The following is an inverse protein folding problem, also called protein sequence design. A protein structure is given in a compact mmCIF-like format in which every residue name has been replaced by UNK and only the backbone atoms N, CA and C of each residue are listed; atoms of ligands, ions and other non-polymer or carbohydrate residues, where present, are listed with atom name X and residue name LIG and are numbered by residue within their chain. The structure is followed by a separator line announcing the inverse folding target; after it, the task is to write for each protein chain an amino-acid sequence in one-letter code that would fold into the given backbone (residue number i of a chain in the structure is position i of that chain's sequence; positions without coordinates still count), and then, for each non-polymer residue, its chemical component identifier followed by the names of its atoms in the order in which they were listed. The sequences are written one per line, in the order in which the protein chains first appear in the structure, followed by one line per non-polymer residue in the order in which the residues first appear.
data_IF_782562782488
#
_entry.id   IF_782562782488
#
_cell.length_a   1.000
_cell.length_b   1.000
_cell.length_c   1.000
_cell.angle_alpha   90.00
_cell.angle_beta   90.00
_cell.angle_gamma   90.00
#
_symmetry.space_group_name_H-M   'P 1'
#
loop_
_entity.id
_entity.type
_entity.pdbx_description
1 polymer ?
#
# COMPACT_ATOMS: atom_id res chain seq x y z
N UNK A 1 -3.98 -10.44 20.15
CA UNK A 1 -3.87 -9.40 18.90
C UNK A 1 -2.44 -8.77 18.86
N UNK A 2 -1.65 -9.49 17.41
CA UNK A 2 -0.24 -8.97 17.16
C UNK A 2 -0.14 -7.65 17.18
N UNK A 3 0.93 -6.99 17.71
CA UNK A 3 1.60 -5.59 18.19
C UNK A 3 2.18 -5.10 16.87
N UNK A 4 0.79 -4.30 16.09
CA UNK A 4 1.45 -3.77 14.66
C UNK A 4 2.58 -2.92 14.45
N UNK A 5 2.97 -2.43 15.48
CA UNK A 5 4.31 -1.96 15.30
C UNK A 5 5.57 -2.95 15.02
N UNK A 6 5.65 -4.26 15.87
CA UNK A 6 6.06 -5.47 15.89
C UNK A 6 6.39 -5.83 14.55
N UNK A 7 5.04 -6.01 13.80
CA UNK A 7 4.11 -6.49 12.48
C UNK A 7 5.36 -5.62 11.36
N UNK A 8 4.80 -4.92 11.40
CA UNK A 8 5.61 -3.45 10.67
C UNK A 8 6.81 -3.22 10.72
N UNK A 9 7.54 -3.28 11.91
CA UNK A 9 9.30 -3.22 12.01
C UNK A 9 9.48 -4.62 11.16
N UNK A 10 9.14 -5.72 11.21
CA UNK A 10 9.50 -7.23 10.77
C UNK A 10 9.47 -7.31 9.36
N UNK A 11 8.31 -6.73 9.17
CA UNK A 11 7.91 -6.79 7.57
C UNK A 11 8.91 -5.79 6.46
N UNK A 12 9.36 -4.66 7.33
CA UNK A 12 10.32 -3.49 6.87
C UNK A 12 11.45 -4.07 6.90
N UNK A 13 11.89 -4.70 7.70
CA UNK A 13 13.83 -6.17 8.01
C UNK A 13 13.89 -6.85 6.78
N UNK A 14 12.74 -7.68 6.77
CA UNK A 14 12.57 -8.62 5.38
C UNK A 14 12.36 -7.66 4.39
N UNK A 15 11.75 -6.93 4.02
CA UNK A 15 11.87 -5.80 2.75
C UNK A 15 12.77 -5.24 2.23
N UNK A 16 13.83 -4.57 3.38
CA UNK A 16 14.97 -4.25 3.17
C UNK A 16 16.10 -5.35 2.99
N UNK A 17 16.20 -6.60 3.57
CA UNK A 17 17.27 -7.35 3.17
C UNK A 17 16.92 -8.19 1.60
N UNK A 18 15.31 -7.85 1.08
CA UNK A 18 15.25 -8.33 -0.49
C UNK A 18 16.18 -6.90 -1.14
N UNK A 19 15.88 -6.06 -0.74
CA UNK A 19 16.35 -4.77 -1.61
C UNK A 19 17.69 -5.47 -1.24
N UNK A 20 18.73 -5.41 -0.36
CA UNK A 20 19.99 -5.47 -0.15
C UNK A 20 20.82 -6.45 -0.95
N UNK A 21 19.92 -8.12 -1.17
CA UNK A 21 20.12 -9.03 -1.99
C UNK A 21 20.02 -8.71 -3.82
N UNK A 22 18.73 -8.05 -3.83
CA UNK A 22 17.90 -8.35 -5.19
C UNK A 22 18.43 -6.89 -6.02
N UNK A 23 18.85 -6.43 -5.45
CA UNK A 23 18.98 -4.70 -5.83
C UNK A 23 17.62 -4.03 -6.04
N UNK A 24 17.61 -2.68 -7.34
CA UNK A 24 16.42 -2.11 -7.97
C UNK A 24 17.00 -2.99 -9.64
N UNK A 25 15.58 -3.04 -10.39
CA UNK A 25 15.64 -3.25 -11.63
C UNK A 25 14.81 -4.58 -11.85
N UNK A 26 14.18 -5.40 -10.84
CA UNK A 26 13.07 -6.69 -11.66
C UNK A 26 12.03 -5.75 -11.56
N UNK A 27 11.04 -6.32 -12.11
CA UNK A 27 9.66 -6.20 -12.08
C UNK A 27 9.30 -6.90 -10.72
N UNK A 28 7.82 -5.69 -10.69
CA UNK A 28 6.79 -5.30 -9.07
C UNK A 28 6.69 -6.97 -8.81
N UNK A 29 6.25 -7.81 -9.57
CA UNK A 29 5.47 -9.20 -9.51
C UNK A 29 6.98 -10.04 -9.00
N UNK A 30 7.59 -9.47 -9.14
CA UNK A 30 9.07 -10.51 -8.23
C UNK A 30 9.48 -10.11 -7.33
N UNK A 31 9.18 -8.71 -6.95
CA UNK A 31 10.08 -8.24 -5.50
C UNK A 31 8.40 -8.83 -4.90
N UNK A 32 7.37 -8.63 -5.36
CA UNK A 32 5.87 -8.99 -4.39
C UNK A 32 6.13 -10.69 -3.77
N UNK A 33 6.46 -11.74 -4.93
CA UNK A 33 6.70 -12.70 -5.06
C UNK A 33 7.62 -12.96 -3.88
N UNK A 34 8.77 -12.45 -3.99
CA UNK A 34 10.14 -12.44 -3.11
C UNK A 34 9.38 -12.22 -1.08
N UNK A 35 8.80 -10.87 -1.21
CA UNK A 35 8.66 -10.70 -0.13
C UNK A 35 7.43 -11.42 0.50
N UNK A 36 6.22 -11.84 -0.06
CA UNK A 36 5.76 -12.91 0.12
C UNK A 36 6.06 -14.01 0.79
N UNK A 37 6.99 -14.71 -0.07
CA UNK A 37 7.49 -16.09 0.02
C UNK A 37 8.65 -15.86 1.76
N UNK A 38 9.57 -14.77 1.65
CA UNK A 38 10.01 -14.53 2.88
C UNK A 38 9.24 -13.90 4.15
N UNK A 39 7.67 -13.57 3.96
CA UNK A 39 7.13 -13.16 5.20
C UNK A 39 6.18 -14.48 5.52
N UNK A 40 5.92 -15.50 4.72
CA UNK A 40 5.28 -16.93 4.99
C UNK A 40 6.41 -17.75 5.76
N UNK A 41 7.52 -17.52 5.19
CA UNK A 41 8.81 -18.38 5.60
C UNK A 41 8.87 -18.25 7.26
N UNK A 42 8.70 -16.50 7.54
CA UNK A 42 8.86 -16.22 8.54
C UNK A 42 7.58 -16.57 9.83
N UNK A 43 6.83 -17.38 9.26
CA UNK A 43 5.28 -17.64 10.08
C UNK A 43 4.15 -17.38 9.83
N UNK A 44 4.48 -15.48 8.98
CA UNK A 44 3.33 -14.91 8.83
C UNK A 44 2.00 -14.96 8.00
N UNK A 45 0.62 -15.12 8.58
CA UNK A 45 -0.05 -14.91 7.42
C UNK A 45 -0.13 -14.59 5.97
N UNK A 46 -0.30 -14.38 4.41
CA UNK A 46 0.18 -13.69 3.73
C UNK A 46 -0.73 -14.29 2.69
N UNK A 47 -1.63 -12.99 2.10
CA UNK A 47 -2.38 -12.91 0.84
C UNK A 47 -2.18 -12.18 -0.02
N UNK A 48 -1.25 -12.75 -1.52
CA UNK A 48 -0.90 -12.07 -2.63
C UNK A 48 -2.25 -11.50 -3.80
N UNK A 49 -2.84 -10.27 -3.82
CA UNK A 49 -3.68 -10.06 -4.25
C UNK A 49 -4.66 -10.15 -4.29
N UNK A 50 -4.96 -9.41 -3.00
CA UNK A 50 -6.33 -9.29 -1.96
C UNK A 50 -7.42 -8.21 -2.78
N UNK A 51 -8.80 -9.20 -2.71
CA UNK A 51 -9.61 -8.18 -3.19
C UNK A 51 -10.28 -7.50 -2.56
N UNK A 52 -10.19 -6.40 -3.09
CA UNK A 52 -10.67 -4.78 -1.66
C UNK A 52 -11.69 -3.83 -2.24
N UNK A 53 -12.87 -4.27 -1.94
CA UNK A 53 -14.30 -4.39 -2.76
C UNK A 53 -14.65 -2.79 -2.00
N UNK A 54 -15.30 -2.07 -3.29
CA UNK A 54 -15.70 -0.28 -3.04
C UNK A 54 -16.79 -0.46 -3.35
N UNK A 55 -17.47 0.20 -2.23
CA UNK A 55 -19.02 0.49 -2.50
C UNK A 55 -19.22 1.69 -2.57
N UNK A 56 -20.37 2.43 -2.82
CA UNK A 56 -20.67 3.83 -2.68
C UNK A 56 -21.63 4.07 -1.17
N UNK A 57 -21.80 5.45 -0.92
CA UNK A 57 -22.23 6.01 0.04
C UNK A 57 -23.34 4.90 0.45
N UNK A 58 -24.34 4.71 -1.06
CA UNK A 58 -25.92 3.82 -0.82
C UNK A 58 -25.25 2.16 0.18
N UNK A 59 -24.35 1.96 -0.02
CA UNK A 59 -24.06 0.46 -0.40
C UNK A 59 -24.32 0.00 -2.06
N UNK A 60 -24.15 0.35 -2.61
CA UNK A 60 -23.65 -0.11 -4.24
C UNK A 60 -22.82 -0.17 -4.45
N UNK A 61 -22.16 -1.63 -4.46
CA UNK A 61 -20.99 -2.41 -5.21
C UNK A 61 -20.40 -1.42 -6.50
N UNK A 62 -19.77 -0.55 -6.56
CA UNK A 62 -19.22 -0.02 -7.49
C UNK A 62 -17.69 -0.68 -8.39
N UNK A 63 -16.96 -1.23 -7.86
CA UNK A 63 -16.00 -2.24 -8.33
C UNK A 63 -15.31 -2.50 -6.53
N UNK A 64 -13.88 -2.95 -7.63
CA UNK A 64 -12.47 -4.18 -6.83
C UNK A 64 -11.31 -3.22 -7.16
N UNK A 65 -10.38 -3.50 -6.21
CA UNK A 65 -8.97 -3.45 -6.36
C UNK A 65 -8.60 -4.29 -5.73
N UNK A 66 -6.97 -4.63 -6.27
CA UNK A 66 -6.24 -5.96 -5.81
C UNK A 66 -5.38 -5.24 -4.66
N UNK A 67 -5.18 -5.49 -3.47
CA UNK A 67 -3.85 -5.11 -2.90
C UNK A 67 -2.88 -6.33 -3.33
N UNK A 68 -1.89 -5.46 -3.14
CA UNK A 68 -0.58 -6.37 -3.64
C UNK A 68 -0.04 -7.59 -2.43
N UNK A 69 -0.10 -6.99 -1.19
CA UNK A 69 -0.24 -8.01 -0.31
C UNK A 69 -1.12 -7.59 1.06
N UNK A 70 -1.81 -8.49 1.71
CA UNK A 70 -2.21 -8.64 3.14
C UNK A 70 -1.78 -9.43 4.10
N UNK A 71 -0.80 -8.98 5.24
CA UNK A 71 -0.60 -9.75 5.99
C UNK A 71 -1.54 -9.54 7.06
N UNK A 72 -1.38 -10.83 7.88
CA UNK A 72 -2.26 -11.39 9.01
C UNK A 72 -3.53 -10.42 9.05
N UNK A 73 -4.08 -10.33 8.22
CA UNK A 73 -5.32 -10.18 8.19
C UNK A 73 -5.63 -8.24 8.33
N UNK A 74 -4.70 -7.61 9.02
CA UNK A 74 -4.71 -6.03 9.29
C UNK A 74 -3.41 -5.34 8.20
N UNK A 75 -2.40 -5.81 7.81
CA UNK A 75 -1.49 -4.58 7.27
C UNK A 75 -1.46 -4.97 5.60
N UNK A 76 -2.06 -4.22 4.84
CA UNK A 76 -2.12 -3.91 3.35
C UNK A 76 -0.79 -3.24 3.33
N UNK A 77 0.05 -4.02 2.10
CA UNK A 77 1.54 -3.63 1.55
C UNK A 77 0.53 -3.65 0.09
N UNK A 78 1.06 -2.28 -0.35
CA UNK A 78 1.71 -1.80 -1.91
C UNK A 78 3.10 -1.51 -2.35
N UNK A 79 3.52 -2.46 -2.84
CA UNK A 79 4.68 -2.33 -4.12
C UNK A 79 5.18 -0.87 -5.12
N UNK A 80 6.08 -0.95 -4.87
CA UNK A 80 6.47 -0.21 -6.09
C UNK A 80 7.69 -0.23 -6.96
N UNK A 81 8.16 -0.07 -8.14
CA UNK A 81 9.35 -0.28 -8.48
C UNK A 81 9.54 1.04 -9.42
N UNK A 82 9.21 2.41 -9.10
CA UNK A 82 9.45 3.79 -9.10
C UNK A 82 10.87 4.53 -8.82
N UNK A 83 11.00 5.18 -9.51
CA UNK A 83 12.22 6.31 -9.00
C UNK A 83 12.12 6.94 -7.90
N UNK A 84 10.67 6.86 -7.45
CA UNK A 84 10.61 7.67 -6.12
C UNK A 84 9.12 7.56 -5.61
N UNK A 85 8.69 7.30 -4.89
CA UNK A 85 7.37 7.29 -4.37
C UNK A 85 6.32 9.10 -4.55
N UNK A 86 5.45 8.58 -5.58
CA UNK A 86 4.79 9.85 -6.11
C UNK A 86 3.41 10.04 -5.14
N UNK A 87 3.08 11.25 -5.28
CA UNK A 87 1.52 11.60 -4.41
C UNK A 87 0.81 10.73 -4.60
N UNK A 88 0.35 10.39 -5.81
CA UNK A 88 -0.80 9.22 -6.61
C UNK A 88 -0.82 7.70 -5.77
N UNK A 89 0.56 7.41 -5.45
CA UNK A 89 0.81 6.22 -4.91
C UNK A 89 0.22 6.12 -3.24
N UNK A 90 0.54 7.40 -2.62
CA UNK A 90 0.34 7.67 -1.66
C UNK A 90 -1.26 7.45 -1.56
N UNK A 91 -2.30 8.39 -2.09
CA UNK A 91 -3.43 8.32 -2.57
C UNK A 91 -3.84 6.96 -2.41
N UNK A 92 -3.60 6.06 -3.30
CA UNK A 92 -3.82 5.00 -3.92
C UNK A 92 -3.73 3.55 -2.57
N UNK A 93 -2.61 3.31 -1.10
CA UNK A 93 -3.12 3.19 -0.08
C UNK A 93 -3.84 3.48 0.50
N UNK A 94 -4.39 5.10 0.63
CA UNK A 94 -4.61 5.42 1.60
C UNK A 94 -6.29 5.32 1.22
N UNK A 95 -6.79 5.10 0.02
CA UNK A 95 -8.19 4.65 -0.77
C UNK A 95 -8.36 3.16 -0.27
N UNK A 96 -7.06 2.27 -0.54
CA UNK A 96 -7.35 1.24 -0.07
C UNK A 96 -7.95 0.74 1.44
N UNK A 97 -6.76 1.33 2.23
CA UNK A 97 -7.21 1.38 3.68
C UNK A 97 -8.80 1.57 4.05
N UNK A 98 -9.15 2.84 3.03
CA UNK A 98 -10.60 3.19 3.86
C UNK A 98 -11.37 2.04 3.29
N UNK A 99 -11.31 1.94 1.86
CA UNK A 99 -12.61 0.68 1.47
C UNK A 99 -12.33 -0.65 2.47
N UNK A 100 -11.52 -0.69 2.54
CA UNK A 100 -11.21 -2.42 3.19
C UNK A 100 -11.15 -1.98 5.10
N UNK A 101 -11.39 -1.02 5.11
CA UNK A 101 -11.88 -0.72 6.48
C UNK A 101 -10.42 -1.17 7.83
N UNK A 102 -9.38 -1.07 7.36
CA UNK A 102 -8.12 -0.89 7.77
C UNK A 102 -7.57 0.34 8.55
N UNK A 103 -6.78 0.00 9.18
CA UNK A 103 -6.11 0.96 9.99
C UNK A 103 -4.72 1.15 9.43
N UNK A 104 -4.21 0.42 9.00
CA UNK A 104 -2.69 0.21 8.86
C UNK A 104 -1.98 -0.27 7.34
N UNK A 105 -1.03 0.06 6.86
CA UNK A 105 -0.81 0.13 5.30
C UNK A 105 0.97 0.75 5.27
N UNK A 106 1.47 -0.29 4.61
CA UNK A 106 3.01 0.31 3.94
C UNK A 106 3.45 0.20 2.63
N UNK A 107 4.20 1.26 2.24
CA UNK A 107 3.98 1.40 0.36
C UNK A 107 5.51 1.07 0.26
N UNK A 108 6.20 0.47 -0.09
CA UNK A 108 7.54 -0.26 -0.33
C UNK A 108 8.03 0.03 -2.38
N UNK A 109 9.13 0.74 -2.09
CA UNK A 109 9.66 0.87 -3.38
C UNK A 109 10.94 0.32 -3.53
N UNK A 110 10.91 -0.77 -4.55
CA UNK A 110 12.06 -1.34 -4.57
C UNK A 110 12.78 -1.12 -5.97
N UNK A 111 12.22 0.37 -6.55
CA UNK A 111 12.77 0.30 -7.80
C UNK A 111 13.64 1.93 -7.66
N UNK A 112 13.47 2.45 -6.14
CA UNK A 112 15.08 3.15 -6.31
C UNK A 112 16.28 2.54 -5.74
N UNK A 113 17.40 3.52 -5.61
CA UNK A 113 18.56 2.62 -5.57
C UNK A 113 18.89 3.19 -4.10
N UNK A 114 17.99 3.71 -3.18
CA UNK A 114 17.79 3.82 -1.80
C UNK A 114 16.80 2.56 -1.47
N UNK A 115 16.54 1.95 -0.11
CA UNK A 115 15.73 1.34 -0.31
C UNK A 115 14.46 2.59 0.34
N UNK A 116 13.17 2.99 0.34
CA UNK A 116 11.97 3.25 0.44
C UNK A 116 10.71 2.86 0.77
N UNK A 117 10.77 2.91 2.43
CA UNK A 117 8.62 2.55 3.05
C UNK A 117 8.45 3.57 3.75
N UNK A 118 7.07 3.90 3.44
CA UNK A 118 6.38 4.87 3.92
C UNK A 118 5.04 4.17 5.14
N UNK A 119 5.11 4.43 6.10
CA UNK A 119 3.87 3.71 6.61
C UNK A 119 2.91 5.24 6.36
N UNK A 120 1.39 4.06 6.42
CA UNK A 120 0.31 4.57 6.49
C UNK A 120 -0.69 4.07 7.67
N UNK A 121 -1.24 5.41 8.37
CA UNK A 121 -2.73 4.99 8.77
C UNK A 121 -4.01 5.96 8.21
N UNK A 122 -4.81 4.72 8.95
CA UNK A 122 -6.54 5.36 8.40
C UNK A 122 -7.36 5.29 9.90
N UNK A 123 -8.48 6.17 10.34
CA UNK A 123 -8.99 5.86 10.57
C UNK A 123 -10.51 6.39 10.56
N UNK A 124 -11.43 5.96 10.89
CA UNK A 124 -12.89 6.60 10.73
C UNK A 124 -13.02 8.25 11.42
N UNK A 125 -12.33 8.22 12.35
CA UNK A 125 -12.49 8.89 13.86
C UNK A 125 -11.37 10.41 13.54
N UNK A 126 -10.43 10.49 12.15
CA UNK A 126 -9.83 11.31 11.93
C UNK A 126 -9.85 12.86 12.13
N UNK A 127 -9.33 13.75 12.79
CA UNK A 127 -9.72 15.03 12.80
C UNK A 127 -10.08 15.55 11.57
N UNK A 128 -11.08 16.64 11.61
CA UNK A 128 -11.22 17.44 10.03
C UNK A 128 -9.68 17.82 8.91
N UNK A 129 -8.81 18.14 10.12
CA UNK A 129 -7.54 18.83 9.11
C UNK A 129 -7.12 17.52 8.35
N UNK A 130 -7.23 16.23 8.82
CA UNK A 130 -6.77 14.73 7.94
C UNK A 130 -7.68 14.81 6.77
N UNK A 131 -8.77 15.08 7.13
CA UNK A 131 -9.77 14.56 5.62
C UNK A 131 -9.71 15.65 4.60
N UNK A 132 -9.14 16.93 5.05
CA UNK A 132 -8.85 18.22 4.20
C UNK A 132 -7.33 17.98 3.65
N UNK A 133 -6.61 17.29 4.37
CA UNK A 133 -5.50 16.87 3.15
C UNK A 133 -5.79 15.87 2.26
N UNK A 134 -6.96 14.71 2.63
CA UNK A 134 -7.15 13.83 1.92
C UNK A 134 -8.00 14.12 0.62
N UNK A 135 -9.14 15.16 1.13
CA UNK A 135 -9.45 15.95 -0.09
C UNK A 135 -8.58 16.47 -1.18
N UNK A 136 -7.84 17.14 -0.30
CA UNK A 136 -6.71 18.41 -1.63
C UNK A 136 -5.67 16.81 -2.31
N UNK A 137 -5.24 15.53 -1.89
CA UNK A 137 -5.02 14.50 -2.66
C UNK A 137 -5.88 14.58 -3.69
N UNK A 138 -7.05 14.03 -3.45
CA UNK A 138 -7.97 12.97 -4.04
C UNK A 138 -8.17 14.28 -5.24
N UNK A 139 -8.24 15.56 -5.06
CA UNK A 139 -8.62 16.47 -5.92
C UNK A 139 -7.50 16.26 -6.59
N UNK A 140 -6.06 16.60 -6.70
CA UNK A 140 -4.77 16.46 -7.21
C UNK A 140 -4.79 15.39 -7.82
N UNK A 141 -5.29 14.29 -7.49
CA UNK A 141 -5.22 12.65 -8.12
C UNK A 141 -6.14 12.65 -9.61
N UNK A 142 -7.56 13.38 -9.11
CA UNK A 142 -8.35 13.71 -10.26
C UNK A 142 -7.91 14.87 -11.40
N UNK A 143 -7.38 15.54 -10.62
CA UNK A 143 -6.95 16.63 -11.64
C UNK A 143 -5.83 16.13 -12.85
N UNK A 144 -5.09 15.48 -12.17
CA UNK A 144 -4.14 14.79 -13.10
C UNK A 144 -4.22 13.67 -13.66
N UNK A 145 -5.41 12.82 -13.39
CA UNK A 145 -5.98 11.90 -14.52
C UNK A 145 -6.56 12.66 -15.39
N UNK A 146 -7.41 13.55 -15.11
CA UNK A 146 -7.77 14.74 -16.66
C UNK A 146 -6.71 15.23 -17.26
N UNK A 147 -5.52 15.34 -16.53
CA UNK A 147 -4.76 16.20 -17.52
C UNK A 147 -3.75 14.99 -18.07
N UNK A 148 -3.53 13.49 -17.66
CA UNK A 148 -3.02 12.28 -19.03
C UNK A 148 -4.21 12.21 -20.06
N UNK A 149 -5.44 11.89 -19.44
CA UNK A 149 -6.53 11.85 -20.45
C UNK A 149 -6.55 12.68 -21.89
N UNK A 150 -5.96 13.80 -21.41
CA UNK A 150 -6.26 14.87 -22.85
C UNK A 150 -5.10 14.74 -23.66
N UNK A 151 -4.43 13.80 -24.14
CA UNK A 151 -3.06 13.50 -24.46
C UNK A 151 -3.55 12.28 -25.01
#
# INVERSE_FOLDING_TARGET
MKDIKALSDQVRQIAYDIHVYHAHGHLEKVYENALAHRLRKAGLDVKQQHPIEVYDEDGTWIGDYLADLLVEGVLIIELKTAKTIAPEHEAQILGYLKSARLEHGLLINFGSYKFEIRKYAWSENQPQRTQRTQRVLGFFVSALSAYFAVK
#
